data_IF_801194525380
#
_entry.id   IF_801194525380
#
_cell.length_a   1.000
_cell.length_b   1.000
_cell.length_c   1.000
_cell.angle_alpha   90.00
_cell.angle_beta   90.00
_cell.angle_gamma   90.00
#
_symmetry.space_group_name_H-M   'P 1'
#
loop_
_entity.id
_entity.type
_entity.pdbx_description
1 polymer ?
#
# COMPACT_ATOMS: atom_id res chain seq x y z
N UNK A 1 -2.27 -6.44 26.62
CA UNK A 1 -1.95 -5.34 25.46
C UNK A 1 -1.54 -5.40 24.40
N UNK A 2 -2.22 -5.05 22.99
CA UNK A 2 -1.72 -5.12 22.17
C UNK A 2 -0.15 -4.27 21.69
N UNK A 3 1.00 -4.02 21.92
CA UNK A 3 1.92 -3.47 21.51
C UNK A 3 1.71 -2.85 20.46
N UNK A 4 1.27 -1.37 20.62
CA UNK A 4 1.05 -0.34 18.97
C UNK A 4 2.72 -0.41 18.85
N UNK A 5 2.89 -0.90 17.69
CA UNK A 5 4.10 -0.75 16.99
C UNK A 5 3.85 0.34 16.22
N UNK A 6 4.89 1.44 16.32
CA UNK A 6 5.03 2.29 15.78
C UNK A 6 6.08 2.11 14.25
N UNK A 7 5.35 3.07 13.32
CA UNK A 7 5.61 2.60 12.00
C UNK A 7 7.44 2.82 11.87
N UNK A 8 8.42 1.75 11.49
CA UNK A 8 9.81 1.99 11.52
C UNK A 8 10.20 2.63 9.84
N UNK A 9 11.01 3.37 10.49
CA UNK A 9 11.67 4.63 8.70
C UNK A 9 13.16 4.19 8.61
N UNK A 10 13.85 4.04 7.61
CA UNK A 10 15.04 4.22 7.28
C UNK A 10 15.53 5.28 6.65
N UNK A 11 16.83 5.72 6.29
CA UNK A 11 17.15 6.81 5.39
C UNK A 11 17.77 5.72 3.83
N UNK A 12 17.18 6.96 3.02
CA UNK A 12 17.47 6.50 1.53
C UNK A 12 17.21 7.28 0.79
N UNK A 13 18.84 7.73 0.27
CA UNK A 13 19.47 8.75 -0.02
C UNK A 13 19.01 10.21 0.68
N UNK A 14 18.50 10.99 0.23
CA UNK A 14 17.11 12.23 0.80
C UNK A 14 15.95 11.99 1.04
N UNK A 15 15.72 10.81 1.07
CA UNK A 15 14.08 10.47 1.29
C UNK A 15 14.17 9.64 3.10
N UNK A 16 13.12 9.74 3.65
CA UNK A 16 13.30 8.92 4.78
C UNK A 16 11.55 7.45 4.51
N UNK A 17 12.18 6.38 4.21
CA UNK A 17 11.49 5.60 3.63
C UNK A 17 10.31 4.52 4.99
N UNK A 18 9.61 4.48 4.72
CA UNK A 18 8.60 3.43 5.80
C UNK A 18 9.43 1.79 5.46
N UNK A 19 9.70 1.16 6.33
CA UNK A 19 10.48 -0.38 6.23
C UNK A 19 9.73 -1.25 5.34
N UNK A 20 8.24 -0.60 5.61
CA UNK A 20 7.54 -1.32 4.45
C UNK A 20 6.95 -0.48 3.68
N UNK A 21 6.54 -1.29 1.79
CA UNK A 21 6.00 -0.23 1.15
C UNK A 21 4.53 -0.95 0.41
N UNK A 22 3.69 -0.67 -0.11
CA UNK A 22 2.68 -1.06 -0.65
C UNK A 22 2.78 -1.52 -2.11
N UNK A 23 3.16 -2.94 -2.44
CA UNK A 23 2.54 -2.93 -3.67
C UNK A 23 1.66 -3.20 -4.71
N UNK A 24 1.16 -2.32 -5.50
CA UNK A 24 -0.04 -2.33 -6.37
C UNK A 24 -0.13 -3.40 -7.42
N UNK A 25 0.52 -4.72 -7.41
CA UNK A 25 0.86 -5.61 -8.52
C UNK A 25 -0.84 -6.54 -7.93
N UNK A 26 -1.55 -5.90 -7.35
CA UNK A 26 -2.71 -7.14 -7.31
C UNK A 26 -3.63 -5.90 -6.39
N UNK A 27 -4.41 -4.95 -6.86
CA UNK A 27 -5.78 -3.90 -6.58
C UNK A 27 -6.65 -4.89 -5.88
N UNK A 28 -7.92 -4.20 -4.99
CA UNK A 28 -9.06 -5.14 -4.89
C UNK A 28 -10.05 -4.90 -6.22
N UNK A 29 -10.79 -5.92 -6.64
CA UNK A 29 -11.65 -5.91 -7.52
C UNK A 29 -13.05 -6.55 -7.33
N UNK A 30 -13.92 -5.76 -8.46
CA UNK A 30 -15.43 -5.58 -8.25
C UNK A 30 -15.77 -7.15 -9.46
N UNK A 31 -15.22 -8.66 -8.35
CA UNK A 31 -15.21 -9.66 -9.10
C UNK A 31 -13.85 -10.63 -8.40
N UNK A 32 -14.62 -12.38 -9.04
CA UNK A 32 -13.35 -13.21 -9.14
C UNK A 32 -12.93 -13.44 -10.50
N UNK A 33 -12.31 -12.55 -10.90
CA UNK A 33 -11.94 -12.55 -12.17
C UNK A 33 -10.74 -11.80 -12.51
N UNK A 34 -9.88 -12.50 -13.51
CA UNK A 34 -8.23 -11.85 -14.20
C UNK A 34 -8.86 -10.84 -14.56
N UNK A 35 -9.62 -10.66 -15.04
CA UNK A 35 -9.99 -9.09 -15.99
C UNK A 35 -11.14 -8.48 -15.47
N UNK A 36 -11.86 -9.06 -13.73
CA UNK A 36 -12.48 -8.07 -13.00
C UNK A 36 -11.66 -6.45 -13.16
N UNK A 37 -12.36 -5.47 -13.13
CA UNK A 37 -12.58 -4.11 -13.04
C UNK A 37 -11.76 -3.61 -11.73
N UNK A 38 -11.29 -3.40 -11.46
CA UNK A 38 -10.55 -2.51 -10.24
C UNK A 38 -11.93 -1.75 -9.72
N UNK A 39 -11.98 -2.21 -8.01
CA UNK A 39 -12.34 -1.63 -7.39
C UNK A 39 -12.11 -0.54 -6.74
N UNK A 40 -11.79 1.29 -7.03
CA UNK A 40 -11.29 1.99 -6.74
C UNK A 40 -11.54 2.46 -5.42
N UNK A 41 -12.88 2.10 -5.31
CA UNK A 41 -13.60 2.86 -3.27
C UNK A 41 -12.81 1.79 -2.44
N UNK A 42 -12.48 0.43 -2.63
CA UNK A 42 -11.61 -0.56 -1.93
C UNK A 42 -10.63 -0.37 -1.92
N UNK A 43 -9.60 0.40 -3.56
CA UNK A 43 -8.49 0.28 -3.44
C UNK A 43 -7.62 1.74 -2.53
N UNK A 44 -8.91 2.55 -2.67
CA UNK A 44 -8.91 3.98 -1.57
C UNK A 44 -8.70 4.14 -0.46
N UNK A 45 -9.82 3.21 -0.06
CA UNK A 45 -9.44 2.69 1.64
C UNK A 45 -8.21 2.21 2.03
N UNK A 46 -7.73 1.01 0.66
CA UNK A 46 -6.26 0.20 1.28
C UNK A 46 -5.41 1.16 1.63
N UNK A 47 -5.03 2.00 0.95
CA UNK A 47 -4.71 3.22 0.20
C UNK A 47 -4.27 4.18 1.54
N UNK A 48 -5.66 4.66 1.84
CA UNK A 48 -5.83 5.51 3.16
C UNK A 48 -5.46 4.62 4.44
N UNK A 49 -5.44 3.52 4.81
CA UNK A 49 -5.20 2.12 5.88
C UNK A 49 -3.72 2.38 5.83
N UNK A 50 -2.93 1.99 5.02
CA UNK A 50 -1.76 2.10 4.61
C UNK A 50 -1.18 3.66 4.98
N UNK A 51 -1.84 4.66 4.99
CA UNK A 51 -1.16 5.94 4.40
C UNK A 51 -1.32 6.61 6.30
N UNK A 52 -2.67 5.96 7.00
CA UNK A 52 -2.54 6.50 8.42
C UNK A 52 -1.84 5.53 9.39
N UNK A 53 -1.74 4.27 8.73
CA UNK A 53 -0.60 3.07 9.51
C UNK A 53 1.29 4.01 9.16
N UNK A 54 1.04 5.27 8.31
CA UNK A 54 2.90 5.75 8.31
C UNK A 54 3.44 5.34 6.86
N UNK A 55 2.63 4.31 6.12
CA UNK A 55 3.49 3.67 4.66
C UNK A 55 3.90 5.20 3.97
N UNK A 56 4.89 5.12 3.33
CA UNK A 56 5.00 6.48 2.74
C UNK A 56 5.26 6.27 0.88
N UNK A 57 5.79 4.47 1.00
CA UNK A 57 6.63 3.70 -0.08
C UNK A 57 5.20 2.95 -0.80
N UNK A 58 5.23 3.45 -2.17
CA UNK A 58 4.44 2.69 -2.74
C UNK A 58 4.73 2.24 -4.32
N UNK A 59 4.91 0.72 -4.85
CA UNK A 59 5.63 0.29 -5.69
C UNK A 59 4.40 -0.07 -6.67
N UNK A 60 5.06 -0.32 -7.92
CA UNK A 60 3.80 -0.04 -9.17
C UNK A 60 5.12 -0.09 -10.51
N UNK A 61 4.19 -0.52 -11.28
CA UNK A 61 4.79 -0.73 -12.57
C UNK A 61 3.30 -0.65 -13.86
N UNK A 62 4.02 -0.60 -15.24
CA UNK A 62 2.77 -0.60 -16.64
C UNK A 62 2.17 -2.22 -16.66
N UNK A 63 3.43 -3.64 -16.25
CA UNK A 63 2.59 -4.74 -16.86
C UNK A 63 2.02 -5.02 -15.17
N UNK A 64 1.34 -4.28 -13.92
CA UNK A 64 1.46 -5.12 -12.81
C UNK A 64 -0.05 -5.60 -13.56
#
# INVERSE_FOLDING_TARGET
>A
MKEEIDMIYKEFHDLKLSVLGLGTMRLPLRGDGPDAPIDEERAAEMFAYAIDHGINYFDTAYGY
#
